data_IF_078360774645
#
_entry.id   IF_078360774645
#
_cell.length_a   1.000
_cell.length_b   1.000
_cell.length_c   1.000
_cell.angle_alpha   90.00
_cell.angle_beta   90.00
_cell.angle_gamma   90.00
#
_symmetry.space_group_name_H-M   'P 1'
#
loop_
_entity.id
_entity.type
_entity.pdbx_description
1 polymer ?
#
# COMPACT_ATOMS: atom_id res chain seq x y z
N UNK A 1 -26.09 -22.65 -32.12
CA UNK A 1 -24.99 -21.14 -31.50
C UNK A 1 -25.87 -20.18 -32.43
N UNK A 2 -26.17 -19.37 -31.35
CA UNK A 2 -26.89 -18.19 -31.65
C UNK A 2 -25.77 -16.70 -31.76
N UNK A 3 -26.68 -16.19 -32.55
CA UNK A 3 -25.71 -14.89 -33.17
C UNK A 3 -25.08 -13.87 -32.19
N UNK A 4 -25.78 -13.71 -30.83
CA UNK A 4 -25.70 -13.03 -29.71
C UNK A 4 -24.43 -14.50 -28.97
N UNK A 5 -24.27 -15.28 -28.91
CA UNK A 5 -22.94 -15.99 -28.62
C UNK A 5 -21.46 -15.79 -29.03
N UNK A 6 -22.03 -15.40 -30.41
CA UNK A 6 -20.98 -15.35 -31.49
C UNK A 6 -19.91 -14.05 -30.67
N UNK A 7 -21.13 -13.06 -30.81
CA UNK A 7 -20.74 -11.41 -30.52
C UNK A 7 -20.04 -11.66 -29.23
N UNK A 8 -20.38 -12.48 -27.92
CA UNK A 8 -20.36 -12.72 -26.60
C UNK A 8 -18.98 -12.78 -26.78
N UNK A 9 -18.27 -13.93 -27.42
CA UNK A 9 -17.01 -14.10 -27.70
C UNK A 9 -15.91 -14.04 -28.23
N UNK A 10 -16.31 -13.45 -29.68
CA UNK A 10 -15.89 -12.00 -29.76
C UNK A 10 -15.22 -10.35 -29.19
N UNK A 11 -16.01 -10.49 -27.81
CA UNK A 11 -15.76 -9.20 -26.86
C UNK A 11 -14.66 -9.44 -25.93
N UNK A 12 -14.45 -10.93 -25.92
CA UNK A 12 -13.38 -10.89 -24.73
C UNK A 12 -11.91 -10.02 -25.12
N UNK A 13 -11.53 -9.21 -24.57
CA UNK A 13 -10.17 -8.79 -24.88
C UNK A 13 -9.55 -9.67 -24.96
N UNK A 14 -8.38 -9.96 -25.38
CA UNK A 14 -7.03 -10.69 -26.03
C UNK A 14 -6.34 -10.43 -24.34
N UNK A 15 -5.64 -11.64 -23.35
CA UNK A 15 -4.82 -11.59 -22.48
C UNK A 15 -4.15 -10.62 -22.09
N UNK A 16 -3.71 -10.25 -23.64
CA UNK A 16 -2.70 -8.79 -23.75
C UNK A 16 -2.99 -7.67 -23.48
N UNK A 17 -4.44 -7.41 -23.51
CA UNK A 17 -4.96 -5.93 -23.56
C UNK A 17 -5.32 -5.91 -22.24
N UNK A 18 -5.89 -6.99 -21.81
CA UNK A 18 -6.11 -7.07 -19.89
C UNK A 18 -5.13 -6.61 -19.21
N UNK A 19 -3.96 -7.39 -19.07
CA UNK A 19 -2.84 -7.12 -19.02
C UNK A 19 -2.38 -5.68 -18.98
N UNK A 20 -2.04 -5.22 -20.00
CA UNK A 20 -2.17 -3.41 -20.28
C UNK A 20 -2.58 -2.52 -19.51
N UNK A 21 -4.22 -3.19 -19.61
CA UNK A 21 -5.30 -1.84 -18.85
C UNK A 21 -4.64 -1.96 -17.72
N UNK A 22 -4.61 -3.58 -17.06
CA UNK A 22 -4.06 -3.37 -15.59
C UNK A 22 -2.98 -2.24 -15.19
N UNK A 23 -2.26 -2.73 -15.93
CA UNK A 23 -0.45 -2.27 -15.72
C UNK A 23 -0.67 -0.05 -15.70
N UNK A 24 -1.90 0.21 -16.92
CA UNK A 24 -2.34 1.36 -17.15
C UNK A 24 -3.08 2.19 -15.85
N UNK A 25 -3.57 1.31 -15.43
CA UNK A 25 -5.06 1.36 -13.72
C UNK A 25 -3.53 1.83 -12.67
N UNK A 26 -2.82 0.84 -12.71
CA UNK A 26 -1.69 0.62 -11.94
C UNK A 26 -0.91 2.12 -11.58
N UNK A 27 -0.02 2.26 -13.18
CA UNK A 27 0.13 3.88 -13.33
C UNK A 27 -0.34 5.34 -12.84
N UNK A 28 -1.87 5.23 -13.12
CA UNK A 28 -2.62 6.21 -13.29
C UNK A 28 -2.90 6.12 -11.58
N UNK A 29 -3.14 5.18 -10.96
CA UNK A 29 -3.51 5.20 -9.65
C UNK A 29 -2.55 5.57 -8.77
N UNK A 30 -1.02 5.18 -9.12
CA UNK A 30 0.31 5.67 -8.28
C UNK A 30 0.22 6.89 -8.70
N UNK A 31 0.04 7.44 -10.06
CA UNK A 31 0.11 9.10 -9.73
C UNK A 31 -0.88 9.58 -8.53
N UNK A 32 -1.85 9.47 -8.67
CA UNK A 32 -2.99 9.96 -7.92
C UNK A 32 -2.47 9.70 -6.46
N UNK A 33 -1.95 8.78 -5.94
CA UNK A 33 -1.57 8.55 -4.92
C UNK A 33 -0.28 9.67 -4.15
N UNK A 34 0.80 9.52 -5.53
CA UNK A 34 1.71 10.15 -4.75
C UNK A 34 1.29 11.41 -4.97
N UNK A 35 0.51 12.59 -5.90
CA UNK A 35 -0.50 13.90 -5.78
C UNK A 35 -0.69 13.83 -4.36
N UNK A 36 -1.64 13.03 -4.20
CA UNK A 36 -2.44 13.51 -2.69
C UNK A 36 -1.39 12.21 -1.35
N UNK A 37 0.18 11.95 -1.59
CA UNK A 37 0.50 11.86 -0.69
C UNK A 37 1.49 13.15 -0.58
N UNK A 38 1.27 13.98 -1.48
CA UNK A 38 2.10 15.48 -1.30
C UNK A 38 2.20 15.75 0.64
N UNK A 39 1.22 16.26 1.05
CA UNK A 39 0.96 16.45 2.27
C UNK A 39 1.36 14.83 3.49
N UNK A 40 2.60 14.87 3.74
CA UNK A 40 3.36 13.58 4.12
C UNK A 40 2.34 12.94 5.43
N UNK A 41 1.15 13.84 6.15
CA UNK A 41 0.46 12.70 6.84
C UNK A 41 -0.39 11.84 6.21
N UNK A 42 -0.61 12.66 4.87
CA UNK A 42 -2.30 11.66 4.10
C UNK A 42 -1.50 10.63 3.26
N UNK A 43 -0.21 9.93 3.13
CA UNK A 43 0.65 8.78 3.03
C UNK A 43 -0.53 7.70 3.35
N UNK A 44 -0.57 7.32 4.12
CA UNK A 44 -1.61 6.05 4.59
C UNK A 44 -2.73 6.21 3.82
N UNK A 45 -3.58 7.53 4.22
CA UNK A 45 -4.67 7.63 3.49
C UNK A 45 -4.75 7.42 2.03
N UNK A 46 -3.92 8.12 0.92
CA UNK A 46 -3.73 8.26 -0.18
C UNK A 46 -3.47 6.60 -0.50
N UNK A 47 -2.47 5.74 0.16
CA UNK A 47 -2.40 4.33 0.09
C UNK A 47 -3.72 3.51 -0.28
N UNK A 48 -4.61 3.71 1.14
CA UNK A 48 -6.06 3.11 1.71
C UNK A 48 -6.61 3.41 0.02
N UNK A 49 -6.82 4.66 -0.32
CA UNK A 49 -7.48 4.81 -1.21
C UNK A 49 -7.37 4.73 -2.24
N UNK A 50 -5.70 4.23 -2.89
CA UNK A 50 -5.33 3.75 -3.92
C UNK A 50 -5.43 2.19 -4.23
N UNK A 51 -5.68 1.93 -2.95
CA UNK A 51 -6.06 0.22 -3.00
C UNK A 51 -7.42 -0.12 -3.24
N UNK A 52 -8.17 0.61 -2.76
CA UNK A 52 -9.92 0.62 -2.71
C UNK A 52 -9.87 0.56 -4.49
N UNK A 53 -9.56 1.83 -4.80
CA UNK A 53 -9.63 2.02 -6.34
C UNK A 53 -9.36 0.87 -7.27
N UNK A 54 -8.13 0.55 -7.10
CA UNK A 54 -7.46 -1.14 -7.58
C UNK A 54 -8.31 -2.08 -7.20
N UNK A 55 -9.32 -2.15 -6.04
CA UNK A 55 -9.75 -3.18 -5.72
C UNK A 55 -11.34 -3.15 -7.09
N UNK A 56 -11.87 -2.06 -6.64
CA UNK A 56 -13.11 -2.01 -7.50
C UNK A 56 -12.87 -1.85 -8.92
N UNK A 57 -11.98 -1.38 -9.75
CA UNK A 57 -11.09 -2.11 -11.19
C UNK A 57 -10.91 -3.40 -10.94
N UNK A 58 -10.41 -4.51 -10.00
CA UNK A 58 -10.22 -5.32 -10.45
C UNK A 58 -11.57 -6.12 -10.03
N UNK A 59 -12.81 -5.46 -9.56
CA UNK A 59 -13.99 -6.29 -9.42
C UNK A 59 -14.97 -6.21 -10.72
N UNK A 60 -14.37 -5.60 -12.02
CA UNK A 60 -15.04 -4.95 -12.75
C UNK A 60 -15.71 -3.63 -12.59
N UNK A 61 -15.91 -3.52 -11.61
CA UNK A 61 -16.50 -1.52 -11.08
C UNK A 61 -15.76 -0.85 -12.07
N UNK A 62 -16.86 0.48 -12.90
CA UNK A 62 -16.30 1.62 -12.87
C UNK A 62 -15.67 2.40 -11.78
N UNK A 63 -14.03 2.46 -11.34
CA UNK A 63 -13.83 3.70 -10.83
C UNK A 63 -13.41 4.86 -11.44
N UNK A 64 -13.79 6.11 -11.03
CA UNK A 64 -13.56 7.23 -11.45
C UNK A 64 -12.57 7.78 -10.27
N UNK A 65 -12.11 9.38 -10.96
CA UNK A 65 -11.32 9.97 -9.79
C UNK A 65 -11.83 10.30 -9.22
N UNK A 66 -13.25 10.58 -9.06
CA UNK A 66 -13.77 11.27 -8.02
C UNK A 66 -13.96 10.16 -7.07
N UNK A 67 -14.37 9.07 -7.15
CA UNK A 67 -13.96 7.91 -6.50
C UNK A 67 -13.30 7.94 -5.44
N UNK A 68 -11.97 8.25 -5.92
CA UNK A 68 -10.58 8.04 -5.51
C UNK A 68 -10.42 9.35 -4.37
N UNK A 69 -11.10 10.50 -4.71
CA UNK A 69 -11.02 11.84 -4.17
C UNK A 69 -11.90 11.47 -2.62
N UNK A 70 -12.92 11.46 -3.26
CA UNK A 70 -14.15 10.43 -2.02
C UNK A 70 -13.57 9.74 -0.74
N UNK A 71 -12.70 8.69 -1.57
CA UNK A 71 -12.42 7.86 -0.48
C UNK A 71 -11.34 8.26 0.08
N UNK A 72 -10.37 9.11 -0.27
CA UNK A 72 -8.92 9.67 -0.02
C UNK A 72 -9.62 11.10 0.87
N UNK A 73 -11.04 12.07 0.91
CA UNK A 73 -11.50 12.67 1.95
C UNK A 73 -11.89 11.56 3.34
N UNK A 74 -12.32 10.56 3.08
CA UNK A 74 -13.51 10.00 4.47
C UNK A 74 -12.00 9.15 5.19
N UNK A 75 -11.27 8.83 4.15
CA UNK A 75 -9.08 8.10 4.89
C UNK A 75 -9.12 8.78 5.52
N UNK A 76 -8.98 10.30 5.10
CA UNK A 76 -8.08 11.24 5.78
C UNK A 76 -8.55 11.56 6.93
N UNK A 77 -9.92 12.06 6.77
CA UNK A 77 -10.92 12.46 8.07
C UNK A 77 -10.98 11.72 9.33
N UNK A 78 -10.96 10.23 8.78
CA UNK A 78 -11.19 9.09 9.59
C UNK A 78 -9.85 8.85 10.48
N UNK A 79 -8.45 8.78 9.97
CA UNK A 79 -7.38 8.36 10.18
C UNK A 79 -6.25 9.30 10.14
N UNK A 80 -6.37 10.84 10.15
CA UNK A 80 -5.13 11.52 10.28
C UNK A 80 -4.71 11.34 11.77
N UNK A 81 -5.55 11.21 13.05
CA UNK A 81 -4.73 10.25 14.03
C UNK A 81 -3.56 9.77 13.99
N UNK A 82 -4.18 8.27 13.49
CA UNK A 82 -3.51 7.29 13.32
C UNK A 82 -2.34 7.42 12.34
N UNK A 83 -2.36 8.39 11.39
CA UNK A 83 -1.40 8.66 10.54
C UNK A 83 -0.32 8.97 11.09
N UNK A 84 -0.51 9.87 12.07
CA UNK A 84 0.37 11.02 12.65
C UNK A 84 0.64 10.01 13.85
N UNK A 85 0.30 8.88 14.22
CA UNK A 85 0.82 8.31 15.25
C UNK A 85 2.09 7.45 14.92
N UNK A 86 1.64 6.84 13.63
CA UNK A 86 2.14 5.96 12.34
C UNK A 86 3.56 7.01 12.49
N UNK A 87 3.30 8.17 11.98
CA UNK A 87 4.87 9.21 11.54
C UNK A 87 5.30 9.16 12.75
N UNK A 88 5.02 9.36 13.82
CA UNK A 88 5.50 9.49 15.13
C UNK A 88 6.46 8.13 15.66
N UNK A 89 5.59 6.98 15.81
CA UNK A 89 6.27 5.84 15.79
C UNK A 89 7.56 5.15 14.82
N UNK A 90 7.28 6.08 13.67
CA UNK A 90 8.95 5.81 12.28
C UNK A 90 9.86 6.73 12.74
N UNK A 91 9.11 8.09 13.26
CA UNK A 91 10.48 9.64 13.64
C UNK A 91 11.23 8.81 14.76
N UNK A 92 10.65 8.05 16.05
CA UNK A 92 11.11 6.92 16.94
C UNK A 92 11.89 6.29 16.88
N UNK A 93 11.94 5.45 16.17
CA UNK A 93 12.24 4.33 15.57
C UNK A 93 13.80 4.82 14.84
N UNK A 94 13.56 5.67 14.02
CA UNK A 94 14.39 6.38 13.26
C UNK A 94 15.31 7.22 13.80
N UNK A 95 14.91 8.07 15.23
CA UNK A 95 15.58 8.38 16.26
C UNK A 95 16.68 7.57 16.82
N UNK A 96 16.43 6.48 17.34
CA UNK A 96 16.88 5.42 18.07
C UNK A 96 18.20 4.44 17.12
N UNK A 97 17.36 4.50 15.55
CA UNK A 97 18.32 4.02 14.60
C UNK A 97 19.56 4.92 14.41
N UNK A 98 19.60 5.69 14.52
CA UNK A 98 20.11 7.28 14.69
C UNK A 98 21.43 7.32 15.77
N UNK A 99 20.69 7.18 16.96
CA UNK A 99 21.74 7.25 18.44
C UNK A 99 22.55 5.99 18.24
N UNK A 100 21.96 5.13 18.02
CA UNK A 100 22.41 3.37 17.73
C UNK A 100 23.85 3.38 17.28
N UNK A 101 24.08 4.03 15.86
CA UNK A 101 24.75 4.34 15.12
C UNK A 101 25.86 5.20 15.32
N UNK A 102 25.87 6.05 16.45
CA UNK A 102 27.10 6.38 17.50
C UNK A 102 27.93 5.85 17.73
N UNK A 103 27.26 4.72 18.33
CA UNK A 103 28.69 3.90 19.03
C UNK A 103 28.39 4.40 20.57
N UNK A 104 27.59 4.98 20.79
CA UNK A 104 27.83 5.72 22.85
C UNK A 104 27.42 5.03 23.06
N UNK A 105 26.79 3.55 22.87
CA UNK A 105 25.88 2.83 23.75
C UNK A 105 26.19 1.10 23.70
N UNK A 106 26.29 0.33 24.30
CA UNK A 106 26.76 -1.03 24.45
C UNK A 106 26.25 -1.62 24.03
N UNK A 107 26.05 -2.66 23.42
CA UNK A 107 25.63 -3.31 22.64
C UNK A 107 24.17 -2.61 21.33
N UNK A 108 25.28 -1.70 20.53
CA UNK A 108 25.15 -1.03 18.71
C UNK A 108 24.34 -2.52 18.31
N UNK A 109 25.35 -2.90 18.21
CA UNK A 109 24.46 -4.00 16.62
C UNK A 109 23.41 -4.46 17.13
N UNK A 110 22.94 -5.16 18.35
CA UNK A 110 21.59 -5.41 18.63
C UNK A 110 20.73 -4.53 18.57
N UNK A 111 20.93 -2.92 19.21
CA UNK A 111 19.79 -1.94 19.15
C UNK A 111 19.62 -1.62 17.40
N UNK A 112 20.69 -1.76 16.72
CA UNK A 112 20.57 -1.09 15.33
C UNK A 112 19.50 -2.58 14.59
N UNK A 113 20.25 -3.57 14.67
CA UNK A 113 19.11 -4.84 14.40
C UNK A 113 17.23 -4.68 14.83
N UNK A 114 17.81 -4.08 16.19
CA UNK A 114 16.04 -3.91 16.81
C UNK A 114 15.22 -3.19 16.38
N UNK A 115 15.65 -1.63 15.89
CA UNK A 115 15.64 -0.56 15.26
C UNK A 115 15.09 -0.54 13.60
N UNK A 116 15.78 -1.50 12.96
CA UNK A 116 15.63 -1.54 11.74
C UNK A 116 14.18 -2.99 11.55
N UNK A 117 14.70 -3.77 12.38
CA UNK A 117 13.16 -4.84 12.56
C UNK A 117 12.04 -4.28 12.56
N UNK A 118 12.21 -3.02 13.79
CA UNK A 118 11.06 -2.11 14.56
C UNK A 118 10.64 -1.35 13.21
N UNK A 119 11.24 -0.59 12.73
CA UNK A 119 10.97 0.08 11.70
C UNK A 119 10.57 -0.27 10.36
N UNK A 120 10.51 -1.59 10.30
CA UNK A 120 9.96 -2.24 8.61
C UNK A 120 8.90 -3.05 9.46
N UNK A 121 8.79 -3.81 10.69
CA UNK A 121 6.95 -4.15 11.30
C UNK A 121 6.06 -2.46 10.94
N UNK A 122 6.65 -1.66 11.51
CA UNK A 122 5.58 -0.23 11.72
C UNK A 122 5.35 -0.18 10.08
N UNK A 123 6.39 0.16 8.77
CA UNK A 123 6.15 0.74 7.46
C UNK A 123 5.01 -0.92 7.20
N UNK A 124 5.26 -1.82 7.50
CA UNK A 124 4.68 -2.99 6.90
C UNK A 124 3.21 -3.20 7.54
N UNK A 125 2.84 -3.03 9.05
CA UNK A 125 1.85 -2.98 9.54
C UNK A 125 0.71 -1.47 9.01
N UNK A 126 1.17 -0.73 8.61
CA UNK A 126 1.00 0.83 8.26
C UNK A 126 0.14 0.34 6.66
N UNK A 127 0.80 -0.51 5.95
CA UNK A 127 0.25 -0.40 4.40
C UNK A 127 -0.71 -1.91 4.29
N UNK A 128 -0.24 -2.62 5.38
CA UNK A 128 -1.41 -3.63 5.40
C UNK A 128 -3.04 -2.78 6.05
N UNK A 129 -2.28 -2.01 6.83
CA UNK A 129 -3.51 -1.51 7.96
C UNK A 129 -4.21 -0.84 6.55
N UNK A 130 -3.86 -0.09 5.56
CA UNK A 130 -3.94 0.55 4.60
C UNK A 130 -4.96 0.12 3.58
N UNK A 131 -4.36 -1.59 3.64
CA UNK A 131 -5.10 -2.40 2.31
C UNK A 131 -6.32 -3.08 3.00
N UNK A 132 -6.12 -3.30 3.94
CA UNK A 132 -7.23 -4.30 5.07
C UNK A 132 -8.50 -3.09 5.20
N UNK A 133 -8.18 -1.99 5.11
CA UNK A 133 -9.44 -1.09 5.31
C UNK A 133 -10.25 -0.65 4.33
N UNK A 134 -11.65 -0.69 4.97
CA UNK A 134 -13.11 -0.19 3.70
C UNK A 134 -13.03 0.58 4.42
N UNK A 135 -13.99 1.13 3.53
CA UNK A 135 -15.29 2.59 3.99
C UNK A 135 -15.61 2.06 4.96
N UNK A 136 -16.12 3.19 5.91
CA UNK A 136 -16.46 3.05 6.98
C UNK A 136 -15.95 2.19 8.81
N UNK A 137 -14.80 1.51 8.17
CA UNK A 137 -13.92 0.83 9.29
C UNK A 137 -13.28 1.60 9.72
N UNK A 138 -13.27 1.78 11.00
CA UNK A 138 -12.20 2.21 11.99
C UNK A 138 -10.67 1.84 12.18
N UNK A 139 -9.64 3.14 11.95
CA UNK A 139 -8.22 2.62 11.75
C UNK A 139 -8.11 1.39 12.54
N UNK A 140 -8.04 1.89 13.73
CA UNK A 140 -7.75 0.51 14.80
C UNK A 140 -7.72 -0.93 14.57
N UNK A 141 -9.11 -1.20 13.76
CA UNK A 141 -10.00 -2.31 13.81
C UNK A 141 -9.05 -2.95 12.55
N UNK A 142 -8.84 -1.97 11.59
CA UNK A 142 -7.81 -2.49 10.60
C UNK A 142 -6.90 -3.17 11.02
N UNK A 143 -6.01 -2.06 11.79
CA UNK A 143 -4.51 -2.19 12.02
C UNK A 143 -4.76 -3.32 13.07
N UNK A 144 -5.75 -3.74 13.69
CA UNK A 144 -5.53 -5.36 14.52
C UNK A 144 -5.80 -6.50 13.70
N UNK A 145 -6.68 -6.29 12.44
CA UNK A 145 -7.03 -7.42 11.77
C UNK A 145 -5.68 -7.40 10.98
N UNK A 146 -4.85 -6.40 10.63
CA UNK A 146 -3.52 -6.31 9.84
C UNK A 146 -2.21 -7.30 10.29
N UNK A 147 -2.10 -7.21 11.91
CA UNK A 147 -1.23 -7.76 12.47
C UNK A 147 -1.35 -8.70 12.89
N UNK A 148 -2.95 -9.29 12.98
CA UNK A 148 -3.37 -10.46 13.14
C UNK A 148 -3.05 -11.45 11.72
N UNK A 149 -2.99 -11.34 10.54
CA UNK A 149 -3.12 -11.50 9.09
C UNK A 149 -1.48 -11.77 9.31
N UNK A 150 -0.83 -10.55 9.20
CA UNK A 150 0.64 -10.15 8.94
C UNK A 150 1.47 -11.27 10.00
N UNK A 151 1.13 -11.32 11.00
CA UNK A 151 2.04 -12.36 12.23
C UNK A 151 1.71 -13.62 11.98
N UNK A 152 0.32 -13.99 11.87
CA UNK A 152 -0.19 -15.33 11.92
C UNK A 152 -0.33 -15.97 10.62
N UNK A 153 -0.67 -15.29 9.75
CA UNK A 153 -1.31 -16.41 8.52
C UNK A 153 -0.27 -15.85 7.06
N UNK A 154 0.31 -14.87 6.61
CA UNK A 154 0.95 -14.56 5.36
C UNK A 154 2.52 -13.81 5.79
N UNK A 155 3.15 -14.70 6.10
CA UNK A 155 4.84 -14.00 6.13
C UNK A 155 5.46 -13.67 4.98
N UNK A 156 5.04 -14.45 3.86
CA UNK A 156 5.63 -14.37 2.55
C UNK A 156 4.67 -12.54 2.24
N UNK A 157 3.53 -12.84 2.36
CA UNK A 157 3.35 -11.83 1.86
C UNK A 157 3.96 -9.67 2.80
N UNK A 158 4.24 -10.34 3.89
CA UNK A 158 5.00 -9.31 4.36
C UNK A 158 5.97 -8.95 3.67
N UNK A 159 7.42 -10.73 2.97
CA UNK A 159 8.34 -9.86 2.47
C UNK A 159 8.19 -9.59 1.39
N UNK A 160 7.19 -9.64 0.54
CA UNK A 160 6.76 -9.09 -0.37
C UNK A 160 6.77 -7.91 -0.55
N UNK A 161 5.79 -7.47 0.66
CA UNK A 161 5.57 -6.05 0.67
C UNK A 161 6.71 -5.25 0.95
N UNK A 162 7.76 -5.86 2.19
CA UNK A 162 9.28 -5.17 1.78
C UNK A 162 10.28 -5.00 0.49
N UNK A 163 9.76 -5.93 0.08
CA UNK A 163 10.31 -6.18 -1.38
C UNK A 163 9.86 -4.88 -2.22
N UNK A 164 8.44 -5.09 -2.09
CA UNK A 164 8.00 -3.60 -2.89
C UNK A 164 8.36 -2.32 -2.07
N UNK A 165 8.39 -1.90 -0.90
CA UNK A 165 9.25 -0.78 -0.33
C UNK A 165 10.20 -0.75 -0.65
N UNK A 166 11.49 -1.72 -0.85
CA UNK A 166 12.46 -1.79 -1.19
C UNK A 166 12.99 -1.07 -2.74
N UNK A 167 12.13 -1.52 -3.27
CA UNK A 167 11.73 -1.04 -4.71
C UNK A 167 10.99 0.38 -4.88
N UNK A 168 10.29 0.61 -3.97
CA UNK A 168 10.14 2.38 -4.03
C UNK A 168 11.23 2.62 -3.68
N UNK A 169 11.85 2.90 -2.90
CA UNK A 169 12.78 3.55 -1.79
C UNK A 169 13.86 3.47 -2.99
N UNK A 170 14.77 2.72 -3.60
CA UNK A 170 15.38 2.37 -4.81
C UNK A 170 14.80 3.43 -6.19
N UNK A 171 13.75 3.55 -6.55
CA UNK A 171 12.79 4.31 -7.27
C UNK A 171 13.26 5.58 -6.78
N UNK A 172 12.75 6.28 -6.27
CA UNK A 172 12.61 7.40 -5.37
C UNK A 172 14.13 8.02 -5.42
N UNK A 173 15.14 6.95 -4.88
CA UNK A 173 16.56 7.37 -5.38
C UNK A 173 17.35 7.53 -6.65
N UNK A 174 16.58 6.80 -7.20
CA UNK A 174 17.03 7.01 -8.61
C UNK A 174 16.43 8.51 -9.21
N UNK A 175 15.11 8.40 -9.38
CA UNK A 175 14.25 9.55 -10.50
C UNK A 175 12.99 9.52 -9.54
N UNK A 176 12.65 10.81 -9.21
CA UNK A 176 11.39 11.10 -8.78
C UNK A 176 10.28 10.26 -9.36
N UNK A 177 10.36 10.56 -11.00
CA UNK A 177 9.07 9.85 -11.22
C UNK A 177 8.87 8.77 -11.41
N UNK A 178 9.94 7.83 -11.03
CA UNK A 178 9.63 6.11 -10.76
C UNK A 178 8.98 6.20 -9.56
N UNK A 179 8.45 7.06 -8.84
CA UNK A 179 7.96 6.88 -7.43
C UNK A 179 6.38 6.79 -7.64
N UNK A 180 5.46 7.39 -8.73
CA UNK A 180 4.79 7.01 -9.01
C UNK A 180 4.11 5.25 -9.66
N UNK A 181 4.59 4.89 -10.89
CA UNK A 181 4.83 3.24 -11.09
C UNK A 181 4.86 2.51 -10.08
N UNK A 182 6.02 3.08 -8.94
CA UNK A 182 6.55 2.18 -7.98
C UNK A 182 5.40 1.81 -7.17
N UNK A 183 4.94 3.20 -6.73
CA UNK A 183 4.23 3.18 -5.85
C UNK A 183 2.78 2.58 -6.18
N UNK A 184 1.95 2.62 -7.41
CA UNK A 184 1.22 1.74 -7.87
C UNK A 184 1.46 0.42 -7.94
N UNK A 185 2.49 -0.26 -8.07
CA UNK A 185 2.88 -1.20 -8.15
C UNK A 185 3.10 -2.29 -6.86
N UNK A 186 3.21 -1.14 -5.65
CA UNK A 186 3.46 -1.48 -4.62
C UNK A 186 1.39 -2.15 -3.97
N UNK A 187 0.81 -0.52 -4.41
CA UNK A 187 -0.65 -0.73 -4.30
C UNK A 187 -1.48 -2.07 -5.03
N UNK A 188 -0.88 -2.44 -6.11
CA UNK A 188 -0.97 -3.82 -6.76
C UNK A 188 -1.04 -4.73 -6.10
N UNK A 189 0.31 -5.21 -5.30
CA UNK A 189 1.23 -6.28 -4.87
C UNK A 189 0.59 -6.25 -3.42
N UNK A 190 0.00 -5.19 -2.83
CA UNK A 190 -0.75 -5.41 -1.44
C UNK A 190 -1.86 -5.60 -1.58
N UNK A 191 -2.92 -5.36 -2.64
CA UNK A 191 -3.89 -5.96 -2.49
C UNK A 191 -4.16 -7.35 -3.57
N UNK A 192 -2.97 -7.92 -4.10
CA UNK A 192 -2.86 -9.00 -4.61
C UNK A 192 -2.54 -10.34 -3.39
N UNK A 193 -1.71 -10.06 -2.23
CA UNK A 193 -1.43 -10.41 -0.84
C UNK A 193 -2.75 -10.08 -0.49
N UNK A 194 -3.71 -9.40 -0.22
CA UNK A 194 -4.44 -9.17 0.88
C UNK A 194 -5.89 -10.25 0.34
N UNK A 195 -5.64 -10.27 -1.10
CA UNK A 195 -6.78 -11.05 -1.69
C UNK A 195 -6.35 -13.11 -1.30
N UNK A 196 -5.01 -12.79 -1.51
CA UNK A 196 -4.67 -14.53 -1.28
C UNK A 196 -5.07 -14.98 0.45
N UNK A 197 -4.76 -14.29 0.88
CA UNK A 197 -4.98 -14.43 2.31
C UNK A 197 -6.19 -14.14 2.84
N UNK A 198 -7.18 -14.63 1.78
CA UNK A 198 -8.81 -14.54 1.98
C UNK A 198 -8.87 -15.66 1.37
N UNK A 199 -8.06 -16.37 0.52
CA UNK A 199 -8.79 -17.56 -0.07
C UNK A 199 -8.51 -18.76 0.71
#
# INVERSE_FOLDING_TARGET
>A
MGPAAVRRAAQRPARGTLRFALFAECLLTGVWMVLAALPVITVLPAFAAGCAHLRRHLDGERSTWRDFLTGLREATRSGWRFSLLWWVALALLAFDLRVARTGALPGGPALIAVSVAGLLAVLVLGLRTATVRRPGTAWPAAARTAARQGLAADVGGSLLLIGGLAVLAVAAWQMLPLIAPAAGALAGCAVAVERRARA
#
